data_IF_496168116183
#
_entry.id   IF_496168116183
#
_cell.length_a   1.000
_cell.length_b   1.000
_cell.length_c   1.000
_cell.angle_alpha   90.00
_cell.angle_beta   90.00
_cell.angle_gamma   90.00
#
_symmetry.space_group_name_H-M   'P 1'
#
loop_
_entity.id
_entity.type
_entity.pdbx_description
1 polymer ?
#
# COMPACT_ATOMS: atom_id res chain seq x y z
N UNK A 1 -36.78 9.96 40.67
CA UNK A 1 -35.09 9.82 40.74
C UNK A 1 -34.15 8.81 40.49
N UNK A 2 -33.63 8.37 39.21
CA UNK A 2 -32.55 7.77 38.69
C UNK A 2 -31.51 7.88 38.81
N UNK A 3 -30.93 7.21 39.93
CA UNK A 3 -29.60 6.98 40.24
C UNK A 3 -28.83 6.42 39.47
N UNK A 4 -28.12 6.96 38.30
CA UNK A 4 -27.45 6.13 37.11
C UNK A 4 -26.09 5.77 38.15
N UNK A 5 -25.86 4.37 37.99
CA UNK A 5 -24.55 3.78 38.97
C UNK A 5 -23.33 4.56 38.24
N UNK A 6 -21.99 4.68 39.51
CA UNK A 6 -21.18 5.73 38.74
C UNK A 6 -20.36 4.39 37.84
N UNK A 7 -20.29 3.73 38.00
CA UNK A 7 -19.59 2.46 36.69
C UNK A 7 -20.22 2.74 35.17
N UNK A 8 -21.75 3.08 35.44
CA UNK A 8 -21.74 3.26 33.63
C UNK A 8 -20.82 4.85 33.50
N UNK A 9 -20.43 5.85 34.12
CA UNK A 9 -19.90 7.37 33.83
C UNK A 9 -18.17 6.33 33.54
N UNK A 10 -17.85 5.69 33.93
CA UNK A 10 -16.47 5.14 33.77
C UNK A 10 -16.59 4.18 32.58
N UNK A 11 -17.71 3.71 32.28
CA UNK A 11 -17.95 2.97 31.20
C UNK A 11 -17.90 3.59 29.98
N UNK A 12 -18.25 4.62 30.16
CA UNK A 12 -18.77 5.80 29.06
C UNK A 12 -17.31 6.18 28.55
N UNK A 13 -16.44 6.79 29.63
CA UNK A 13 -15.17 7.37 29.78
C UNK A 13 -14.08 6.57 29.11
N UNK A 14 -14.19 5.27 29.50
CA UNK A 14 -13.47 4.64 28.93
C UNK A 14 -13.51 4.03 27.14
N UNK A 15 -14.63 4.09 26.79
CA UNK A 15 -14.90 4.21 25.39
C UNK A 15 -14.49 5.41 24.70
N UNK A 16 -15.14 6.74 24.93
CA UNK A 16 -15.04 7.72 24.26
C UNK A 16 -13.68 8.24 24.65
N UNK A 17 -12.62 8.28 25.68
CA UNK A 17 -11.46 8.81 25.74
C UNK A 17 -10.23 7.69 25.42
N UNK A 18 -10.87 6.32 25.84
CA UNK A 18 -10.01 5.20 25.23
C UNK A 18 -9.57 5.09 24.51
N UNK A 19 -10.89 4.97 23.82
CA UNK A 19 -10.93 3.74 22.75
C UNK A 19 -10.34 4.90 21.34
N UNK A 20 -10.41 6.10 21.31
CA UNK A 20 -9.71 6.98 20.54
C UNK A 20 -8.19 7.14 20.54
N UNK A 21 -7.88 7.27 21.87
CA UNK A 21 -6.18 7.55 22.41
C UNK A 21 -5.45 6.19 21.67
N UNK A 22 -6.83 4.80 21.91
CA UNK A 22 -6.22 3.55 21.43
C UNK A 22 -5.62 3.67 20.14
N UNK A 23 -6.86 4.16 18.93
CA UNK A 23 -6.40 4.46 17.58
C UNK A 23 -5.28 5.21 17.60
N UNK A 24 -5.44 6.05 17.93
CA UNK A 24 -4.37 7.67 17.80
C UNK A 24 -2.70 6.82 18.35
N UNK A 25 -2.81 6.09 19.42
CA UNK A 25 -1.39 5.61 19.98
C UNK A 25 -0.96 4.55 18.89
N UNK A 26 -2.25 3.22 18.13
CA UNK A 26 -1.74 2.05 17.79
C UNK A 26 -2.65 2.34 16.52
N UNK A 27 -2.20 2.89 15.04
CA UNK A 27 -2.69 3.29 13.58
C UNK A 27 -2.36 1.75 12.90
N UNK A 28 -3.91 1.62 12.58
CA UNK A 28 -3.86 0.04 11.91
C UNK A 28 -3.01 -0.23 10.56
N UNK A 29 -1.44 -0.74 11.05
CA UNK A 29 -0.43 -1.41 9.85
C UNK A 29 -1.67 -1.69 8.98
N UNK A 30 -1.49 -2.11 7.93
CA UNK A 30 -1.74 -2.85 6.64
C UNK A 30 -0.89 -4.19 7.38
N UNK A 31 -1.64 -5.60 7.20
CA UNK A 31 -0.20 -6.58 7.10
C UNK A 31 0.27 -6.49 5.58
N UNK A 32 1.47 -6.72 5.56
CA UNK A 32 3.05 -6.58 4.60
C UNK A 32 2.17 -7.40 3.08
N UNK A 33 1.46 -7.91 3.16
CA UNK A 33 1.03 -8.88 2.08
C UNK A 33 -0.31 -7.73 1.70
N UNK A 34 -1.03 -6.98 2.68
CA UNK A 34 -1.94 -6.11 1.69
C UNK A 34 -2.36 -5.93 0.07
N UNK A 35 -1.04 -5.32 -0.30
CA UNK A 35 -0.52 -5.33 -1.91
C UNK A 35 -0.31 -6.19 -2.24
N UNK A 36 0.22 -7.72 -2.13
CA UNK A 36 0.56 -9.27 -2.70
C UNK A 36 0.16 -8.98 -4.10
N UNK A 37 0.04 -9.43 -4.95
CA UNK A 37 -0.40 -9.72 -6.61
C UNK A 37 0.69 -9.30 -7.75
N UNK A 38 0.21 -9.83 -8.64
CA UNK A 38 1.20 -9.67 -9.82
C UNK A 38 -0.08 -8.84 -10.93
N UNK A 39 0.66 -7.57 -11.31
CA UNK A 39 0.44 -6.52 -11.70
C UNK A 39 0.82 -5.92 -12.90
N UNK A 40 0.21 -6.32 -14.17
CA UNK A 40 0.86 -6.10 -15.89
C UNK A 40 0.67 -4.76 -16.15
N UNK A 41 1.08 -4.22 -17.16
CA UNK A 41 0.50 -3.52 -17.56
C UNK A 41 1.11 -3.57 -19.58
N UNK A 42 0.07 -3.29 -20.57
CA UNK A 42 0.31 -3.93 -21.80
C UNK A 42 1.74 -3.28 -22.60
N UNK A 43 2.12 -2.10 -22.02
CA UNK A 43 3.05 -1.39 -22.50
C UNK A 43 4.62 -1.92 -21.23
N UNK A 44 4.12 -2.38 -20.18
CA UNK A 44 5.58 -2.49 -19.69
C UNK A 44 5.47 -3.92 -19.16
N UNK A 45 6.89 -4.41 -18.39
CA UNK A 45 7.18 -5.87 -17.70
C UNK A 45 5.91 -5.78 -16.29
N UNK A 46 5.50 -6.86 -16.54
CA UNK A 46 4.61 -6.92 -15.28
C UNK A 46 5.54 -7.16 -13.51
N UNK A 47 5.09 -6.30 -12.74
CA UNK A 47 5.33 -6.10 -11.61
C UNK A 47 4.60 -6.87 -9.95
N UNK A 48 5.43 -7.53 -9.65
CA UNK A 48 4.95 -8.72 -8.40
C UNK A 48 5.35 -8.53 -7.20
N UNK A 49 4.33 -7.91 -6.60
CA UNK A 49 4.43 -7.74 -4.98
C UNK A 49 3.93 -9.40 -4.56
N UNK A 50 5.08 -9.54 -3.25
CA UNK A 50 5.08 -10.28 -2.32
C UNK A 50 5.75 -10.63 -1.29
N UNK A 51 4.68 -10.52 0.00
CA UNK A 51 5.51 -10.50 1.63
C UNK A 51 6.94 -9.55 1.19
N UNK A 52 6.25 -7.79 1.27
CA UNK A 52 7.26 -6.91 1.17
C UNK A 52 8.30 -6.78 0.21
N UNK A 53 8.52 -7.93 -1.04
CA UNK A 53 9.21 -7.66 -2.17
C UNK A 53 8.49 -7.47 -3.54
N UNK A 54 9.17 -6.23 -3.88
CA UNK A 54 8.51 -6.22 -5.17
C UNK A 54 9.47 -6.74 -6.22
N UNK A 55 9.41 -7.12 -7.42
CA UNK A 55 9.91 -7.91 -8.09
C UNK A 55 9.25 -7.67 -9.67
N UNK A 56 10.27 -7.37 -10.29
CA UNK A 56 10.29 -6.61 -11.81
C UNK A 56 10.72 -7.56 -12.57
N UNK A 57 9.45 -8.22 -13.54
CA UNK A 57 10.07 -9.03 -14.32
C UNK A 57 10.65 -10.18 -14.02
N UNK A 58 11.92 -10.93 -14.51
CA UNK A 58 12.68 -12.08 -13.84
C UNK A 58 13.68 -12.06 -13.20
N UNK A 59 14.23 -11.02 -13.08
CA UNK A 59 15.78 -10.62 -12.25
C UNK A 59 15.56 -9.13 -11.15
N UNK A 60 14.73 -8.12 -11.17
CA UNK A 60 15.36 -7.45 -10.44
C UNK A 60 13.98 -7.59 -9.04
N UNK A 61 14.56 -7.70 -7.88
CA UNK A 61 13.87 -7.63 -6.71
C UNK A 61 14.50 -6.59 -5.74
N UNK A 62 13.45 -5.63 -5.26
CA UNK A 62 13.48 -4.88 -3.80
C UNK A 62 12.35 -5.02 -2.95
N UNK A 63 12.84 -4.63 -1.55
CA UNK A 63 12.30 -4.28 -0.87
C UNK A 63 10.96 -3.42 -0.98
N UNK A 64 10.01 -3.80 -0.36
CA UNK A 64 8.21 -2.31 -0.25
C UNK A 64 7.54 -2.59 1.14
N UNK A 65 7.37 -1.31 1.40
CA UNK A 65 6.21 -1.30 2.64
C UNK A 65 5.16 -0.92 2.03
N UNK A 66 3.87 -1.40 2.95
CA UNK A 66 2.51 -1.19 2.42
C UNK A 66 2.55 0.32 3.88
N UNK A 67 2.11 1.46 3.07
CA UNK A 67 2.00 2.55 4.58
C UNK A 67 0.24 3.29 3.72
N UNK A 68 -0.57 4.15 4.84
CA UNK A 68 -1.23 4.88 4.72
C UNK A 68 -1.08 6.38 4.66
N UNK A 69 -1.58 6.78 3.91
CA UNK A 69 -1.84 8.17 3.77
C UNK A 69 -2.68 8.86 3.96
N UNK A 70 -3.28 10.20 3.96
CA UNK A 70 -4.59 10.44 4.80
C UNK A 70 -5.36 10.21 3.90
N UNK A 71 -5.29 9.77 2.57
CA UNK A 71 -6.74 9.10 1.20
C UNK A 71 -6.79 8.22 0.66
N UNK A 72 -5.44 7.48 1.10
CA UNK A 72 -5.22 5.68 0.50
C UNK A 72 -3.60 5.22 0.96
N UNK A 73 -4.25 3.91 1.30
CA UNK A 73 -3.11 3.20 1.29
C UNK A 73 -1.95 3.12 0.17
N UNK A 74 -0.28 3.17 0.00
CA UNK A 74 0.18 2.85 -0.98
C UNK A 74 1.40 2.06 -1.02
N UNK A 75 2.31 1.83 -1.56
CA UNK A 75 3.39 1.02 -1.70
C UNK A 75 4.58 1.80 -1.77
N UNK A 76 5.33 1.87 -0.62
CA UNK A 76 6.77 2.19 -0.91
C UNK A 76 8.18 1.62 -1.20
N UNK A 77 8.49 1.31 -2.33
CA UNK A 77 9.83 0.95 -2.50
C UNK A 77 10.82 1.43 -1.76
N UNK A 78 12.10 0.68 -1.53
CA UNK A 78 13.31 1.13 -1.04
C UNK A 78 14.43 1.66 -1.89
N UNK A 79 13.31 1.99 -3.24
CA UNK A 79 14.30 2.39 -4.21
C UNK A 79 13.56 3.13 -4.84
N UNK A 80 14.04 4.10 -5.58
CA UNK A 80 13.18 4.94 -7.16
C UNK A 80 13.05 3.50 -8.07
N UNK A 81 11.74 3.62 -8.70
CA UNK A 81 11.38 2.84 -9.53
C UNK A 81 10.77 3.62 -11.01
N UNK A 82 11.14 3.45 -11.68
CA UNK A 82 10.78 4.35 -12.78
C UNK A 82 10.28 3.79 -14.32
N UNK A 83 10.16 4.10 -15.18
CA UNK A 83 9.64 3.51 -16.53
C UNK A 83 10.64 4.10 -17.65
N UNK A 84 12.09 3.39 -17.92
CA UNK A 84 12.86 4.01 -18.75
C UNK A 84 12.33 3.59 -20.18
N UNK A 85 12.80 4.60 -21.33
CA UNK A 85 12.38 4.27 -22.71
C UNK A 85 10.90 3.67 -23.21
N UNK A 86 9.77 3.91 -22.21
CA UNK A 86 8.66 3.34 -22.37
C UNK A 86 8.40 1.99 -22.01
N UNK A 87 9.44 1.13 -21.82
CA UNK A 87 8.85 -0.42 -21.91
C UNK A 87 9.78 -1.02 -21.04
N UNK A 88 10.81 -0.80 -20.07
CA UNK A 88 11.80 -1.11 -19.02
C UNK A 88 11.62 -0.55 -18.02
N UNK A 89 11.17 -1.66 -17.02
CA UNK A 89 11.62 -0.57 -15.29
C UNK A 89 13.20 -0.35 -15.21
N UNK A 90 13.18 0.70 -14.69
CA UNK A 90 14.53 1.21 -14.06
C UNK A 90 14.43 1.13 -12.41
N UNK A 91 15.53 0.66 -11.71
CA UNK A 91 15.38 0.72 -10.48
C UNK A 91 16.80 1.89 -9.99
N UNK A 92 16.67 2.26 -9.78
CA UNK A 92 17.87 3.94 -9.17
C UNK A 92 17.63 3.94 -7.02
N UNK A 93 18.91 3.31 -6.51
CA UNK A 93 19.19 3.36 -5.45
C UNK A 93 19.57 4.67 -5.04
N UNK A 94 20.00 5.58 -5.63
CA UNK A 94 20.47 6.65 -5.44
C UNK A 94 19.52 8.15 -5.63
N UNK A 95 18.64 7.36 -5.86
CA UNK A 95 17.36 8.22 -5.88
C UNK A 95 16.22 8.43 -5.05
N UNK A 96 15.67 9.50 -4.26
CA UNK A 96 14.76 9.30 -4.00
C UNK A 96 13.73 8.63 -4.35
N UNK A 97 13.06 7.72 -3.55
CA UNK A 97 11.62 6.33 -3.71
C UNK A 97 10.75 7.16 -4.07
N UNK A 98 10.03 6.43 -5.07
CA UNK A 98 8.97 6.51 -6.03
C UNK A 98 7.77 6.35 -5.60
N UNK A 99 6.54 6.87 -5.25
CA UNK A 99 5.26 6.50 -4.47
C UNK A 99 4.60 5.45 -5.21
N UNK A 100 3.81 4.55 -5.45
CA UNK A 100 3.10 3.42 -5.99
C UNK A 100 1.47 3.38 -5.25
N UNK A 101 1.42 4.56 -5.55
CA UNK A 101 -0.74 4.61 -5.34
C UNK A 101 -1.27 3.20 -5.49
N UNK A 102 -2.06 2.96 -4.79
CA UNK A 102 -3.08 1.18 -5.31
C UNK A 102 -4.47 2.02 -4.89
N UNK A 103 -4.55 2.29 -6.36
CA UNK A 103 -5.70 2.74 -6.67
C UNK A 103 -6.92 1.56 -6.08
N UNK A 104 -7.93 2.39 -4.93
CA UNK A 104 -8.84 1.45 -4.63
C UNK A 104 -8.73 0.57 -3.20
N UNK A 105 -8.63 0.88 -2.05
CA UNK A 105 -8.20 0.29 -1.09
C UNK A 105 -9.48 -1.21 -0.64
N UNK A 106 -10.51 -1.16 -1.16
CA UNK A 106 -11.32 -2.26 -1.20
C UNK A 106 -10.73 -3.88 -1.82
N UNK A 107 -9.89 -3.72 -2.93
CA UNK A 107 -9.43 -4.55 -3.60
C UNK A 107 -8.03 -4.39 -4.23
N UNK A 108 -7.37 -3.49 -4.24
CA UNK A 108 -6.08 -3.10 -4.54
C UNK A 108 -5.90 -3.54 -6.03
N UNK A 109 -6.89 -3.17 -6.59
CA UNK A 109 -6.90 -4.18 -8.11
C UNK A 109 -6.09 -3.26 -8.84
N UNK A 110 -5.63 -2.02 -8.89
CA UNK A 110 -4.72 -1.38 -9.68
C UNK A 110 -3.69 -0.57 -8.91
N UNK A 111 -2.40 -0.62 -9.32
CA UNK A 111 -1.00 0.45 -9.54
C UNK A 111 -0.86 1.55 -10.54
N UNK A 112 -0.59 2.70 -9.50
CA UNK A 112 -0.20 3.66 -10.31
C UNK A 112 1.13 3.99 -10.03
N UNK A 113 2.40 3.73 -11.18
CA UNK A 113 3.23 4.74 -10.95
C UNK A 113 3.63 5.69 -12.02
N UNK A 114 3.88 6.69 -11.33
CA UNK A 114 4.66 8.18 -11.70
C UNK A 114 5.70 7.63 -12.54
N UNK A 115 5.58 7.84 -13.72
CA UNK A 115 7.14 8.71 -14.29
C UNK A 115 6.98 9.75 -14.82
N UNK A 116 8.58 10.29 -15.12
CA UNK A 116 8.66 12.07 -15.30
C UNK A 116 7.53 12.49 -16.56
N UNK A 117 7.19 11.27 -17.42
CA UNK A 117 6.65 11.70 -18.76
C UNK A 117 4.97 11.75 -18.52
N UNK A 118 4.69 10.04 -17.63
CA UNK A 118 3.26 9.86 -17.75
C UNK A 118 2.95 9.06 -16.14
N UNK A 119 1.99 8.44 -16.31
CA UNK A 119 1.29 7.83 -15.27
C UNK A 119 0.99 6.47 -15.57
N UNK A 120 1.50 5.54 -15.11
CA UNK A 120 1.31 4.20 -15.86
C UNK A 120 0.30 3.60 -14.86
N UNK A 121 -0.34 2.95 -15.48
CA UNK A 121 -1.79 1.89 -14.31
C UNK A 121 -0.98 0.77 -14.86
N UNK A 122 -1.26 0.04 -13.87
CA UNK A 122 -0.86 -1.78 -13.74
C UNK A 122 -2.29 -2.30 -13.13
N UNK A 123 -3.11 -2.97 -13.73
CA UNK A 123 -4.25 -3.86 -13.18
C UNK A 123 -3.44 -5.14 -12.77
N UNK A 124 -3.87 -5.45 -11.69
CA UNK A 124 -3.90 -6.67 -11.05
C UNK A 124 -4.01 -7.80 -11.62
N UNK A 125 -3.88 -9.05 -11.72
CA UNK A 125 -3.64 -9.87 -12.89
C UNK A 125 -4.05 -10.88 -11.49
N UNK A 126 -5.65 -11.33 -12.02
CA UNK A 126 -6.18 -12.58 -11.24
C UNK A 126 -5.49 -13.61 -11.37
N UNK A 127 -4.38 -13.94 -10.73
CA UNK A 127 -4.21 -15.60 -10.37
C UNK A 127 -4.97 -16.54 -10.37
N UNK A 128 -5.24 -17.21 -11.93
CA UNK A 128 -6.20 -17.84 -12.00
C UNK A 128 -5.53 -18.95 -11.27
N UNK A 129 -6.15 -19.28 -9.91
CA UNK A 129 -5.89 -20.77 -9.01
C UNK A 129 -6.31 -21.95 -9.67
N UNK A 130 -5.12 -22.79 -9.93
CA UNK A 130 -5.51 -24.04 -10.71
C UNK A 130 -5.12 -24.77 -9.63
#
# INVERSE_FOLDING_TARGET
>A
MHRTPPYFLIGIIAVFVGLPLYWWAFPPRLPIGAADGTYANPCCEPIKLHNGQMTFGHSQTISYVVEYDKVSPYVLPSAYVGISGGKAVQIERSISPSFLRLADTSRSETIELPSDTAIFTFKRVKTNGR
#
